data_IF_382782448855
#
_entry.id   IF_382782448855
#
_cell.length_a   1.000
_cell.length_b   1.000
_cell.length_c   1.000
_cell.angle_alpha   90.00
_cell.angle_beta   90.00
_cell.angle_gamma   90.00
#
_symmetry.space_group_name_H-M   'P 1'
#
loop_
_entity.id
_entity.type
_entity.pdbx_description
1 polymer ?
#
# COMPACT_ATOMS: atom_id res chain seq x y z
N UNK A 1 13.20 7.17 7.71
CA UNK A 1 13.03 5.82 8.19
C UNK A 1 12.49 5.25 7.41
N UNK A 2 12.20 3.55 7.28
CA UNK A 2 11.62 2.71 6.79
C UNK A 2 10.15 2.39 6.94
N UNK A 3 9.48 2.03 6.49
CA UNK A 3 8.04 1.57 6.80
C UNK A 3 7.76 0.12 5.81
N UNK A 4 6.80 -0.88 5.99
CA UNK A 4 6.35 -1.60 5.24
C UNK A 4 4.72 -1.04 5.55
N UNK A 5 4.50 -0.80 4.16
CA UNK A 5 3.27 -0.73 3.85
C UNK A 5 2.59 -1.67 3.50
N UNK A 6 0.87 -1.90 4.12
CA UNK A 6 0.23 -2.74 4.09
C UNK A 6 -1.60 -1.96 3.73
N UNK A 7 -2.30 -2.80 3.45
CA UNK A 7 -3.62 -2.61 2.97
C UNK A 7 -4.69 -3.94 2.84
N UNK A 8 -5.89 -3.69 3.16
CA UNK A 8 -7.04 -4.21 2.70
C UNK A 8 -7.14 -4.51 1.18
N UNK A 9 -7.56 -5.51 0.82
CA UNK A 9 -8.09 -5.78 -0.21
C UNK A 9 -9.53 -6.16 -0.22
N UNK A 10 -10.53 -5.82 -0.93
CA UNK A 10 -11.99 -6.32 -0.36
C UNK A 10 -12.83 -6.51 -1.87
N UNK A 11 -13.56 -7.46 -1.96
CA UNK A 11 -14.02 -8.22 -3.17
C UNK A 11 -15.73 -6.99 -2.97
N UNK A 12 -16.01 -6.49 -4.26
CA UNK A 12 -17.44 -5.40 -4.22
C UNK A 12 -18.00 -5.78 -5.64
N UNK A 13 -19.54 -5.46 -5.26
CA UNK A 13 -20.09 -5.12 -6.31
C UNK A 13 -19.89 -5.15 -7.69
N UNK A 14 -18.55 -4.15 -7.95
CA UNK A 14 -18.07 -3.59 -9.13
C UNK A 14 -16.25 -3.77 -9.22
N UNK A 15 -15.91 -4.92 -8.89
CA UNK A 15 -14.89 -5.18 -8.96
C UNK A 15 -14.07 -4.77 -7.25
N UNK A 16 -12.62 -5.51 -6.94
CA UNK A 16 -11.94 -4.83 -6.15
C UNK A 16 -11.57 -3.44 -5.50
N UNK A 17 -11.78 -3.59 -4.32
CA UNK A 17 -11.29 -1.97 -4.09
C UNK A 17 -9.93 -2.36 -3.17
N UNK A 18 -8.97 -1.38 -3.06
CA UNK A 18 -8.06 -0.98 -1.30
C UNK A 18 -8.22 0.00 -1.07
N UNK A 19 -8.21 -0.38 0.44
CA UNK A 19 -8.76 0.53 1.39
C UNK A 19 -8.09 0.29 2.44
N UNK A 20 -7.82 0.84 3.80
CA UNK A 20 -7.57 0.67 5.01
C UNK A 20 -5.62 0.43 4.86
N UNK A 21 -5.00 1.27 4.54
CA UNK A 21 -3.96 1.67 4.18
C UNK A 21 -3.06 1.69 5.56
N UNK A 22 -1.89 1.11 5.98
CA UNK A 22 -1.08 0.82 7.05
C UNK A 22 0.14 0.92 6.64
N UNK A 23 1.23 1.90 7.50
CA UNK A 23 2.43 1.79 7.41
C UNK A 23 2.95 1.05 8.71
N UNK A 24 3.51 -0.15 8.88
CA UNK A 24 4.26 -0.55 10.12
C UNK A 24 5.79 -0.19 9.58
N UNK A 25 6.79 0.11 11.31
CA UNK A 25 8.27 0.13 10.93
C UNK A 25 8.75 -0.69 10.37
N UNK A 26 9.52 -0.63 9.42
CA UNK A 26 10.18 -2.26 8.17
C UNK A 26 11.51 -2.87 9.12
N UNK A 27 10.84 -3.74 10.25
CA UNK A 27 12.11 -3.87 11.51
C UNK A 27 11.79 -5.83 10.55
N UNK A 28 12.80 -6.58 11.25
CA UNK A 28 12.87 -7.82 10.81
C UNK A 28 11.42 -8.75 11.33
N UNK A 29 10.58 -8.14 11.57
CA UNK A 29 9.22 -8.58 12.32
C UNK A 29 8.76 -8.18 11.23
N UNK A 30 8.33 -6.93 10.32
CA UNK A 30 7.21 -6.71 9.91
C UNK A 30 7.00 -7.56 8.87
N UNK A 31 5.79 -7.78 9.17
CA UNK A 31 4.78 -8.49 8.30
C UNK A 31 3.38 -7.98 8.12
N UNK A 32 3.19 -7.03 7.46
CA UNK A 32 1.95 -6.55 7.02
C UNK A 32 1.33 -7.16 5.46
N UNK A 33 0.14 -7.92 5.39
CA UNK A 33 -0.23 -7.83 4.08
C UNK A 33 0.05 -6.44 3.34
N UNK A 34 0.34 -6.51 2.02
CA UNK A 34 0.46 -5.67 0.88
C UNK A 34 -1.10 -6.25 -0.20
N UNK A 35 -2.37 -6.33 0.89
CA UNK A 35 -3.34 -6.07 -0.19
C UNK A 35 -4.02 -8.13 0.49
N UNK A 36 -5.13 -9.02 -0.52
CA UNK A 36 -5.38 -9.92 0.30
C UNK A 36 -4.61 -11.42 0.08
N UNK A 37 -3.98 -11.24 -1.38
CA UNK A 37 -2.27 -12.24 -1.67
C UNK A 37 -1.24 -12.54 -1.59
N UNK A 38 -1.23 -11.13 -0.85
CA UNK A 38 0.50 -10.86 -0.32
C UNK A 38 1.10 -11.89 0.78
N UNK A 39 2.15 -13.00 -0.09
CA UNK A 39 2.51 -13.80 0.99
C UNK A 39 4.04 -14.29 0.25
N UNK A 40 4.50 -13.15 0.74
CA UNK A 40 5.86 -13.19 0.29
C UNK A 40 6.77 -11.93 0.72
N UNK A 41 8.30 -12.01 0.37
CA UNK A 41 9.15 -10.91 0.20
C UNK A 41 9.39 -9.71 -0.52
N UNK A 42 8.77 -10.26 -1.69
CA UNK A 42 8.87 -9.86 -3.15
C UNK A 42 7.01 -9.21 -3.11
N UNK A 43 6.50 -9.17 -2.59
CA UNK A 43 5.16 -8.80 -2.51
C UNK A 43 5.21 -7.75 -1.06
N UNK A 44 6.63 -7.69 -0.17
CA UNK A 44 6.59 -6.44 0.65
C UNK A 44 7.16 -4.85 -0.73
N UNK A 45 5.86 -4.02 0.07
CA UNK A 45 5.72 -2.65 -0.50
C UNK A 45 6.41 -2.02 1.03
N UNK A 46 7.92 -1.76 0.20
CA UNK A 46 8.99 -0.65 1.65
C UNK A 46 9.01 0.79 1.20
N UNK A 47 8.84 2.03 2.04
CA UNK A 47 8.82 3.16 1.52
C UNK A 47 9.31 4.06 2.81
N UNK A 48 10.24 4.76 2.21
CA UNK A 48 11.33 5.67 3.12
C UNK A 48 10.29 7.16 3.72
N UNK A 49 9.95 7.31 5.02
CA UNK A 49 9.44 8.66 5.24
C UNK A 49 10.48 9.62 6.39
N UNK A 50 10.72 10.57 6.27
CA UNK A 50 11.19 11.07 6.89
C UNK A 50 10.81 11.89 8.07
N UNK A 51 9.51 11.89 8.36
CA UNK A 51 8.70 11.71 9.49
C UNK A 51 7.52 10.82 9.68
N UNK A 52 7.35 11.01 10.84
CA UNK A 52 5.70 10.12 10.81
C UNK A 52 4.44 11.03 10.40
N UNK A 53 4.69 12.17 10.20
CA UNK A 53 3.58 12.96 10.01
C UNK A 53 3.56 12.81 8.17
N UNK A 54 4.51 13.03 7.47
CA UNK A 54 4.79 12.53 6.29
C UNK A 54 4.35 11.52 5.55
N UNK A 55 4.64 10.78 6.87
CA UNK A 55 3.41 9.27 6.46
C UNK A 55 2.29 8.95 6.55
N UNK A 56 1.86 10.00 7.97
CA UNK A 56 0.26 9.80 8.23
C UNK A 56 -0.42 10.92 6.95
N UNK A 57 0.42 11.62 6.47
CA UNK A 57 -0.35 12.77 5.53
C UNK A 57 -0.24 11.37 3.87
N UNK A 58 0.73 10.90 3.85
CA UNK A 58 1.26 9.45 2.19
C UNK A 58 -0.13 8.83 2.72
N UNK A 59 -0.72 8.42 3.69
CA UNK A 59 -1.36 6.85 4.11
C UNK A 59 -2.94 7.53 3.65
N UNK A 60 -3.26 8.82 4.34
CA UNK A 60 -4.30 9.52 3.60
C UNK A 60 -4.48 9.84 2.14
N UNK A 61 -3.30 10.04 1.65
CA UNK A 61 -3.68 10.14 0.14
C UNK A 61 -3.37 9.13 -0.71
N UNK A 62 -3.26 7.97 -0.26
CA UNK A 62 -3.49 6.81 -0.73
C UNK A 62 -4.99 6.06 -0.76
N UNK A 63 -5.47 6.63 0.47
CA UNK A 63 -6.53 6.20 0.86
C UNK A 63 -7.39 7.37 0.06
N UNK A 64 -7.07 8.50 -0.07
CA UNK A 64 -8.20 9.27 -1.43
C UNK A 64 -8.02 9.12 -2.50
N UNK A 65 -6.95 8.95 -3.39
CA UNK A 65 -6.76 8.33 -4.31
C UNK A 65 -6.86 6.63 -4.74
N UNK A 66 -7.55 5.86 -3.87
CA UNK A 66 -7.61 4.39 -4.27
C UNK A 66 -9.49 4.26 -3.99
N UNK A 67 -10.08 5.11 -2.99
CA UNK A 67 -11.06 5.35 -2.34
C UNK A 67 -12.21 5.03 -3.58
N UNK A 68 -11.98 5.81 -4.69
CA UNK A 68 -13.09 5.45 -6.40
C UNK A 68 -12.57 4.25 -7.10
N UNK A 69 -10.96 3.97 -6.80
CA UNK A 69 -10.82 2.78 -7.64
C UNK A 69 -11.14 1.61 -7.90
N UNK A 70 -11.65 1.07 -9.11
CA UNK A 70 -12.03 -0.62 -8.66
C UNK A 70 -11.17 -1.58 -9.79
N UNK A 71 -10.76 -2.39 -9.25
CA UNK A 71 -9.26 -3.37 -10.00
C UNK A 71 -10.50 -4.67 -10.02
N UNK A 72 -9.77 -5.53 -11.22
CA UNK A 72 -10.33 -6.21 -12.28
C UNK A 72 -9.54 -7.41 -11.61
N UNK A 73 -9.07 -7.64 -10.95
CA UNK A 73 -8.01 -8.64 -10.10
C UNK A 73 -7.04 -8.56 -9.11
N UNK A 74 -6.48 -9.19 -7.95
CA UNK A 74 -5.62 -8.99 -7.01
C UNK A 74 -4.16 -8.63 -7.42
N UNK A 75 -3.80 -9.35 -8.31
CA UNK A 75 -2.60 -8.88 -9.16
C UNK A 75 -2.02 -7.08 -9.46
N UNK A 76 -3.43 -6.91 -10.66
CA UNK A 76 -3.52 -5.31 -10.94
C UNK A 76 -3.52 -4.35 -9.61
N UNK A 77 -4.53 -5.19 -8.78
CA UNK A 77 -4.88 -4.04 -7.69
C UNK A 77 -2.90 -3.71 -6.74
N UNK A 78 -2.39 -4.79 -6.58
CA UNK A 78 -1.11 -5.09 -5.91
C UNK A 78 -0.31 -4.01 -7.12
N UNK A 79 0.34 -4.57 -8.32
CA UNK A 79 1.01 -4.19 -8.93
C UNK A 79 0.72 -2.17 -8.98
N UNK A 80 -0.07 -1.92 -9.40
CA UNK A 80 -1.16 -0.35 -9.10
C UNK A 80 -0.67 0.07 -8.11
N UNK A 81 -0.83 -0.43 -6.76
CA UNK A 81 -0.35 0.36 -5.39
C UNK A 81 1.26 0.43 -5.53
N UNK A 82 1.74 -0.66 -5.62
CA UNK A 82 3.28 -0.78 -5.87
C UNK A 82 3.72 0.52 -6.74
N UNK A 83 3.27 0.81 -7.76
CA UNK A 83 3.51 1.66 -8.72
C UNK A 83 3.61 2.87 -8.17
N UNK A 84 2.50 3.28 -7.80
CA UNK A 84 2.08 4.65 -7.28
C UNK A 84 3.23 5.17 -5.72
N UNK A 85 3.08 3.88 -5.48
CA UNK A 85 4.25 4.37 -3.93
C UNK A 85 5.94 4.31 -4.41
N UNK A 86 6.62 3.47 -5.19
CA UNK A 86 7.62 3.74 -5.87
C UNK A 86 7.49 4.97 -6.29
N UNK A 87 6.74 5.49 -7.53
CA UNK A 87 6.91 6.77 -7.71
C UNK A 87 7.03 8.02 -7.32
N UNK A 88 6.16 7.97 -5.43
CA UNK A 88 6.35 9.18 -4.88
C UNK A 88 7.20 8.79 -4.00
N UNK A 89 8.40 7.86 -3.95
CA UNK A 89 9.39 7.34 -3.37
C UNK A 89 10.50 8.33 -4.33
N UNK A 90 10.66 8.15 -5.32
CA UNK A 90 11.09 8.57 -6.07
C UNK A 90 11.13 10.42 -6.69
N UNK A 91 10.18 10.76 -6.32
CA UNK A 91 9.64 12.49 -6.27
C UNK A 91 9.58 13.10 -5.23
N UNK A 92 10.43 12.30 -4.07
CA UNK A 92 10.75 13.30 -2.87
C UNK A 92 12.15 13.98 -2.84
#
# INVERSE_FOLDING_TARGET
MLYQLGWTTEPGLRGLSVSEFRAVPANENAHVPGGQDAVGADERVVVEFASEVERDEFLRRLEEHFATRRFTNAADAFDTVKAYVLEHAVKR
#
